data_IF_917051386781
#
_entry.id   IF_917051386781
#
_cell.length_a   1.000
_cell.length_b   1.000
_cell.length_c   1.000
_cell.angle_alpha   90.00
_cell.angle_beta   90.00
_cell.angle_gamma   90.00
#
_symmetry.space_group_name_H-M   'P 1'
#
loop_
_entity.id
_entity.type
_entity.pdbx_description
1 polymer ?
#
# COMPACT_ATOMS: atom_id res chain seq x y z
N UNK A 1 13.46 -6.44 -41.66
CA UNK A 1 12.80 -5.07 -40.56
C UNK A 1 12.04 -5.46 -40.13
N UNK A 2 12.15 -5.42 -38.42
CA UNK A 2 10.84 -6.05 -37.54
C UNK A 2 10.78 -4.84 -36.69
N UNK A 3 9.87 -4.51 -36.91
CA UNK A 3 8.72 -3.03 -36.14
C UNK A 3 8.51 -4.40 -34.43
N UNK A 4 9.31 -3.74 -33.50
CA UNK A 4 8.61 -3.94 -32.19
C UNK A 4 7.59 -3.15 -31.57
N UNK A 5 6.58 -3.29 -31.68
CA UNK A 5 5.31 -2.31 -30.76
C UNK A 5 5.53 -2.21 -29.36
N UNK A 6 5.90 -0.78 -29.12
CA UNK A 6 5.45 -0.55 -27.69
C UNK A 6 4.34 -0.22 -27.84
N UNK A 7 3.57 -0.74 -27.04
CA UNK A 7 2.02 -0.73 -26.41
C UNK A 7 2.55 0.53 -25.12
N UNK A 8 2.66 1.64 -25.22
CA UNK A 8 2.65 2.18 -23.99
C UNK A 8 1.19 3.00 -23.19
N UNK A 9 0.59 2.06 -22.29
CA UNK A 9 -0.41 2.52 -21.89
C UNK A 9 -0.39 3.48 -20.96
N UNK A 10 -0.95 4.67 -20.66
CA UNK A 10 -0.76 5.93 -19.72
C UNK A 10 -1.47 5.25 -18.49
N UNK A 11 -1.27 5.06 -17.57
CA UNK A 11 -1.65 5.09 -16.50
C UNK A 11 -1.65 6.33 -15.25
N UNK A 12 -2.89 6.61 -14.55
CA UNK A 12 -2.89 7.48 -13.50
C UNK A 12 -3.83 6.93 -12.42
N UNK A 13 -3.19 6.67 -11.51
CA UNK A 13 -4.22 6.21 -9.88
C UNK A 13 -4.86 7.53 -9.80
N UNK A 14 -6.23 7.43 -9.52
CA UNK A 14 -6.99 7.98 -8.70
C UNK A 14 -7.52 7.51 -7.78
N UNK A 15 -7.23 8.00 -6.38
CA UNK A 15 -7.61 7.76 -4.86
C UNK A 15 -8.78 6.67 -4.70
N UNK A 16 -8.27 5.43 -4.61
CA UNK A 16 -9.07 4.16 -3.94
C UNK A 16 -9.79 4.37 -2.10
N UNK A 17 -10.68 4.73 -2.14
CA UNK A 17 -11.47 4.53 -0.50
C UNK A 17 -11.60 3.27 -0.10
N UNK A 18 -11.04 3.30 1.23
CA UNK A 18 -11.96 2.17 1.74
C UNK A 18 -13.48 2.62 2.29
N UNK A 19 -14.23 1.71 2.18
CA UNK A 19 -15.26 1.83 3.25
C UNK A 19 -15.77 0.42 3.74
N UNK A 20 -15.87 0.66 4.91
CA UNK A 20 -16.69 -0.29 5.86
C UNK A 20 -18.24 -1.08 5.06
N UNK A 21 -18.45 -2.07 5.16
CA UNK A 21 -19.85 -2.82 4.68
C UNK A 21 -20.47 -2.87 6.47
N UNK A 22 -21.76 -2.07 6.19
CA UNK A 22 -22.64 -1.99 7.19
C UNK A 22 -24.34 -1.98 7.22
N UNK A 23 -25.16 -2.53 6.38
CA UNK A 23 -26.39 -2.79 6.45
C UNK A 23 -27.39 -1.78 6.55
N UNK A 24 -27.88 -2.07 5.23
CA UNK A 24 -29.26 -0.89 5.39
C UNK A 24 -30.45 -0.81 5.93
N UNK A 25 -31.49 0.21 5.95
CA UNK A 25 -31.80 1.15 5.60
C UNK A 25 -33.49 2.15 6.05
N UNK A 26 -33.23 3.68 5.89
CA UNK A 26 -34.79 4.48 5.98
C UNK A 26 -35.32 5.29 7.09
N UNK A 27 -36.03 6.07 6.86
CA UNK A 27 -35.94 7.15 5.80
C UNK A 27 -35.72 8.81 6.17
N UNK A 28 -35.96 9.53 5.46
CA UNK A 28 -36.34 11.08 5.33
C UNK A 28 -36.07 11.81 6.40
N UNK A 29 -35.43 12.94 6.05
CA UNK A 29 -35.59 14.34 5.97
C UNK A 29 -35.32 15.53 5.47
N UNK A 30 -36.11 16.18 4.55
CA UNK A 30 -36.08 17.26 3.83
C UNK A 30 -35.39 18.92 4.34
N UNK A 31 -35.25 19.91 4.29
CA UNK A 31 -34.33 20.42 4.27
C UNK A 31 -34.46 22.03 4.75
N UNK A 32 -33.74 22.53 5.88
CA UNK A 32 -33.33 23.85 5.83
C UNK A 32 -32.04 24.24 6.97
N UNK A 33 -31.31 25.96 6.74
CA UNK A 33 -31.07 26.14 7.09
C UNK A 33 -29.44 26.04 6.99
N UNK A 34 -29.04 26.48 5.54
CA UNK A 34 -27.68 27.12 5.27
C UNK A 34 -27.49 28.55 5.58
N UNK A 35 -27.11 29.20 6.68
CA UNK A 35 -27.14 30.82 6.65
C UNK A 35 -25.38 31.08 7.54
N UNK A 36 -24.66 31.45 6.98
CA UNK A 36 -23.98 32.49 7.32
C UNK A 36 -22.63 31.64 8.08
N UNK A 37 -21.24 31.70 7.73
CA UNK A 37 -20.81 33.16 7.84
C UNK A 37 -19.65 33.12 6.57
N UNK A 38 -18.78 33.99 5.85
CA UNK A 38 -17.79 34.13 5.02
C UNK A 38 -16.96 34.85 5.21
N UNK A 39 -16.24 34.73 5.82
CA UNK A 39 -14.97 35.27 5.36
C UNK A 39 -13.29 34.48 5.35
N UNK A 40 -12.84 34.68 3.92
CA UNK A 40 -11.48 35.01 4.04
C UNK A 40 -11.45 35.25 2.52
N UNK A 41 -11.08 36.07 1.95
CA UNK A 41 -9.92 37.03 1.11
C UNK A 41 -9.83 35.92 -0.18
N UNK A 42 -10.70 36.38 -1.05
CA UNK A 42 -10.26 36.08 -2.46
C UNK A 42 -8.86 37.12 -2.64
N UNK A 43 -7.49 36.35 -3.48
CA UNK A 43 -6.20 36.96 -3.79
C UNK A 43 -5.96 35.91 -4.72
N UNK A 44 -7.04 36.10 -5.74
CA UNK A 44 -6.76 35.63 -6.89
C UNK A 44 -5.65 36.63 -8.13
N UNK A 45 -4.57 36.58 -7.53
CA UNK A 45 -3.58 37.08 -8.21
C UNK A 45 -2.23 36.30 -9.52
N UNK A 46 -2.43 36.05 -10.69
CA UNK A 46 -1.71 35.57 -11.48
C UNK A 46 -0.29 34.54 -10.63
N UNK A 47 -0.40 33.41 -10.62
CA UNK A 47 0.59 32.97 -9.94
C UNK A 47 0.99 31.97 -11.57
N UNK A 48 2.38 31.92 -11.89
CA UNK A 48 3.18 31.40 -12.57
C UNK A 48 2.29 29.82 -12.86
N UNK A 49 2.41 29.04 -14.05
CA UNK A 49 2.05 28.23 -13.69
C UNK A 49 3.19 27.02 -13.03
N UNK A 50 4.37 27.23 -13.20
CA UNK A 50 5.13 26.97 -12.56
C UNK A 50 5.21 27.11 -10.68
N UNK A 51 4.51 27.70 -10.46
CA UNK A 51 4.64 28.50 -9.11
C UNK A 51 3.04 27.28 -8.59
N UNK A 52 2.03 27.06 -9.18
CA UNK A 52 1.29 26.38 -9.44
C UNK A 52 1.48 24.76 -8.84
N UNK A 53 2.04 24.91 -9.95
CA UNK A 53 2.84 23.02 -10.07
C UNK A 53 3.97 22.95 -8.58
N UNK A 54 4.63 23.64 -8.40
CA UNK A 54 5.72 23.61 -7.18
C UNK A 54 4.14 23.51 -5.93
N UNK A 55 3.43 24.84 -5.78
CA UNK A 55 2.48 24.06 -4.64
C UNK A 55 1.76 23.15 -5.04
N UNK A 56 1.55 22.80 -5.88
CA UNK A 56 0.74 20.89 -6.04
C UNK A 56 1.34 19.86 -5.55
N UNK A 57 2.84 20.08 -5.93
CA UNK A 57 3.51 19.17 -6.00
C UNK A 57 3.63 19.04 -4.31
N UNK A 58 3.98 20.39 -3.58
CA UNK A 58 4.17 20.10 -1.74
C UNK A 58 2.83 19.90 -1.29
N UNK A 59 0.97 19.82 -2.00
CA UNK A 59 0.55 19.70 -1.29
C UNK A 59 0.45 18.03 -1.66
N UNK A 60 0.68 17.39 -2.58
CA UNK A 60 0.49 15.84 -2.46
C UNK A 60 1.70 15.17 -2.01
N UNK A 61 2.83 15.82 -1.53
CA UNK A 61 4.26 15.15 -0.77
C UNK A 61 3.49 15.67 0.72
N UNK A 62 3.04 16.82 0.95
CA UNK A 62 2.22 16.76 2.63
C UNK A 62 1.78 15.53 3.15
N UNK A 63 0.35 15.69 1.82
CA UNK A 63 -0.64 14.30 2.08
C UNK A 63 -0.52 13.01 2.24
N UNK A 64 0.79 12.65 1.49
CA UNK A 64 1.39 11.15 1.20
C UNK A 64 2.02 11.04 2.86
N UNK A 65 2.70 12.30 3.60
CA UNK A 65 3.35 12.67 4.69
C UNK A 65 2.12 12.08 5.58
N UNK A 66 1.55 12.84 5.49
CA UNK A 66 0.15 12.70 6.50
C UNK A 66 -0.20 11.06 6.66
N UNK A 67 -0.72 10.82 4.97
CA UNK A 67 -1.37 9.48 5.00
C UNK A 67 -0.09 8.12 5.81
N UNK A 68 0.94 8.61 5.25
CA UNK A 68 2.39 7.95 5.59
C UNK A 68 2.27 7.93 7.50
N UNK A 69 2.34 8.81 8.29
CA UNK A 69 2.34 9.30 9.32
C UNK A 69 1.07 8.24 10.46
N UNK A 70 0.28 8.72 9.06
CA UNK A 70 -1.40 7.62 10.13
C UNK A 70 -0.68 5.90 9.72
N UNK A 71 -0.39 5.54 8.52
CA UNK A 71 -0.03 4.15 8.38
C UNK A 71 1.19 3.94 9.59
N UNK A 72 1.77 4.59 9.67
CA UNK A 72 3.43 4.41 10.30
C UNK A 72 2.53 3.89 11.76
N UNK A 73 1.95 4.79 12.46
CA UNK A 73 1.24 5.03 13.89
C UNK A 73 0.53 3.69 13.79
N UNK A 74 -0.70 3.49 12.76
CA UNK A 74 -1.20 2.36 13.00
C UNK A 74 -0.75 1.15 12.65
N UNK A 75 0.58 0.74 11.96
CA UNK A 75 0.63 -0.29 12.29
C UNK A 75 1.25 -0.55 13.30
N UNK A 76 1.93 0.22 14.11
CA UNK A 76 2.63 -0.32 15.46
C UNK A 76 1.35 -0.25 16.87
N UNK A 77 0.42 0.62 16.60
CA UNK A 77 -0.99 0.76 17.53
C UNK A 77 -2.09 -0.73 17.24
N UNK A 78 -2.48 -1.28 18.77
CA UNK A 78 -3.55 -2.14 18.65
C UNK A 78 -5.02 -1.50 18.13
N UNK A 79 -5.86 -2.58 17.47
CA UNK A 79 -6.49 -2.29 16.09
C UNK A 79 -7.63 -0.43 16.60
N UNK A 80 -8.17 -1.13 18.19
CA UNK A 80 -8.48 0.18 18.19
C UNK A 80 -8.26 1.55 18.38
N UNK A 81 -6.97 1.58 18.63
CA UNK A 81 -6.08 3.21 18.72
C UNK A 81 -5.81 3.56 17.14
N UNK A 82 -5.63 2.33 16.19
CA UNK A 82 -5.39 2.89 15.20
C UNK A 82 -6.70 2.95 14.38
N UNK A 83 -8.07 2.64 14.86
CA UNK A 83 -9.40 3.11 14.08
C UNK A 83 -9.59 5.00 14.41
N UNK A 84 -8.87 5.48 15.67
CA UNK A 84 -9.41 6.59 16.15
C UNK A 84 -8.35 7.40 14.97
N UNK A 85 -7.03 7.26 14.57
CA UNK A 85 -5.98 7.43 13.43
C UNK A 85 -6.75 7.70 12.17
N UNK A 86 -7.72 6.75 11.95
CA UNK A 86 -8.25 6.78 10.61
C UNK A 86 -9.29 7.57 9.82
N UNK A 87 -9.58 8.02 11.19
CA UNK A 87 -10.93 8.55 11.00
C UNK A 87 -10.93 9.92 10.42
N UNK A 88 -9.76 10.38 10.99
CA UNK A 88 -9.41 11.68 10.16
C UNK A 88 -8.07 12.09 9.18
N UNK A 89 -7.96 10.04 8.78
CA UNK A 89 -6.92 9.92 7.92
C UNK A 89 -7.46 10.55 5.97
N UNK A 90 -6.89 11.00 5.27
CA UNK A 90 -7.35 11.62 4.18
C UNK A 90 -8.02 10.92 3.06
N UNK A 91 -7.95 9.39 3.24
CA UNK A 91 -8.64 8.19 2.55
C UNK A 91 -9.23 7.88 2.82
N UNK A 92 -9.19 7.68 4.11
CA UNK A 92 -10.53 6.11 4.77
C UNK A 92 -11.63 7.18 5.19
N UNK A 93 -11.58 8.34 6.01
CA UNK A 93 -12.06 9.63 6.17
C UNK A 93 -13.93 8.75 6.91
N UNK A 94 -13.63 7.87 7.65
CA UNK A 94 -15.03 7.86 8.55
C UNK A 94 -15.23 7.87 10.13
N UNK A 95 -15.88 9.20 10.64
CA UNK A 95 -16.45 9.41 11.69
C UNK A 95 -16.25 7.69 12.37
N UNK A 96 -17.30 7.00 12.07
CA UNK A 96 -17.75 5.68 13.42
C UNK A 96 -16.87 4.77 12.95
N UNK A 97 -15.67 4.46 12.45
CA UNK A 97 -14.91 3.24 12.39
C UNK A 97 -14.15 3.58 13.53
N UNK A 98 -14.87 1.43 14.10
CA UNK A 98 -14.39 1.18 15.27
C UNK A 98 -13.09 0.20 15.25
N UNK A 99 -12.63 -0.66 14.30
CA UNK A 99 -11.72 -1.06 13.70
C UNK A 99 -11.27 -0.75 12.40
N UNK A 100 -10.16 -1.01 12.24
CA UNK A 100 -9.09 -1.02 11.32
C UNK A 100 -8.67 -2.58 10.38
N UNK A 101 -9.19 -3.86 11.24
CA UNK A 101 -9.66 -5.00 10.40
C UNK A 101 -10.50 -5.08 9.20
N UNK A 102 -9.46 -5.46 8.40
CA UNK A 102 -10.75 -5.72 6.99
C UNK A 102 -11.28 -7.24 7.40
N UNK A 103 -12.50 -6.80 6.71
CA UNK A 103 -13.79 -7.63 6.54
C UNK A 103 -13.24 -8.84 5.86
N UNK A 104 -12.29 -8.82 4.66
CA UNK A 104 -11.79 -9.96 3.71
C UNK A 104 -10.92 -10.77 4.86
N UNK A 105 -11.03 -12.11 4.67
CA UNK A 105 -9.61 -13.33 5.27
C UNK A 105 -9.70 -14.19 4.40
N UNK A 106 -8.76 -15.07 4.58
CA UNK A 106 -8.50 -16.35 3.75
C UNK A 106 -7.70 -16.38 2.65
N UNK A 107 -8.61 -17.08 1.81
CA UNK A 107 -7.51 -16.91 0.03
C UNK A 107 -8.32 -16.59 -1.03
N UNK A 108 -9.37 -15.87 -0.30
CA UNK A 108 -10.41 -14.93 -0.74
C UNK A 108 -11.05 -15.41 -2.64
N UNK A 109 -10.80 -16.42 -2.52
CA UNK A 109 -10.95 -17.29 -3.88
C UNK A 109 -12.77 -17.03 -4.36
N UNK A 110 -13.14 -17.41 -3.09
CA UNK A 110 -15.24 -17.51 -3.75
C UNK A 110 -15.66 -16.13 -2.96
N UNK A 111 -15.09 -15.23 -2.51
CA UNK A 111 -14.87 -13.90 -2.26
C UNK A 111 -14.71 -13.22 -3.74
N UNK A 112 -13.65 -13.29 -4.14
CA UNK A 112 -13.39 -12.75 -5.51
C UNK A 112 -14.06 -12.82 -6.77
N UNK A 113 -14.85 -14.27 -7.17
CA UNK A 113 -15.75 -14.75 -8.00
C UNK A 113 -17.10 -14.58 -7.45
N UNK A 114 -17.63 -14.21 -6.25
CA UNK A 114 -18.83 -13.21 -6.37
C UNK A 114 -18.42 -12.22 -6.33
N UNK A 115 -17.56 -11.55 -6.21
CA UNK A 115 -17.28 -9.78 -6.48
C UNK A 115 -16.91 -9.63 -7.81
N UNK A 116 -17.46 -10.89 -8.81
CA UNK A 116 -17.11 -10.59 -10.57
C UNK A 116 -15.50 -10.98 -10.85
N UNK A 117 -14.74 -10.85 -10.29
CA UNK A 117 -13.39 -11.49 -10.86
C UNK A 117 -12.96 -12.88 -11.40
N UNK A 118 -12.18 -12.82 -12.20
CA UNK A 118 -11.60 -14.05 -12.89
C UNK A 118 -10.13 -14.08 -12.82
N UNK A 119 -10.03 -15.24 -12.13
CA UNK A 119 -8.65 -15.76 -12.08
C UNK A 119 -8.42 -17.02 -13.38
N UNK A 120 -7.34 -16.18 -14.76
CA UNK A 120 -7.58 -16.88 -16.09
C UNK A 120 -6.59 -17.96 -15.94
N UNK A 121 -6.44 -19.19 -15.93
CA UNK A 121 -5.40 -19.83 -15.81
C UNK A 121 -4.50 -19.90 -17.24
N UNK A 122 -5.08 -19.74 -17.81
CA UNK A 122 -4.24 -19.47 -19.08
C UNK A 122 -3.33 -17.94 -19.69
N UNK A 123 -3.93 -16.61 -18.43
CA UNK A 123 -3.43 -15.93 -18.21
C UNK A 123 -2.52 -15.64 -17.41
N UNK A 124 -2.59 -16.42 -15.95
CA UNK A 124 -1.36 -16.82 -15.26
C UNK A 124 -0.37 -17.80 -15.67
N UNK A 125 -0.69 -18.85 -16.75
CA UNK A 125 -0.01 -19.16 -17.08
C UNK A 125 1.37 -18.50 -18.07
N UNK A 126 0.77 -17.20 -19.14
CA UNK A 126 1.53 -16.38 -19.26
C UNK A 126 2.45 -15.22 -18.78
N UNK A 127 2.08 -14.94 -17.62
CA UNK A 127 2.60 -14.46 -16.45
C UNK A 127 3.49 -14.81 -15.60
N UNK A 128 3.84 -15.94 -15.90
CA UNK A 128 4.62 -16.76 -15.09
C UNK A 128 6.46 -16.78 -15.06
N UNK A 129 6.55 -16.49 -16.17
CA UNK A 129 7.45 -15.86 -16.43
C UNK A 129 8.24 -14.54 -15.57
N UNK A 130 7.07 -13.73 -15.79
CA UNK A 130 7.31 -12.22 -15.14
C UNK A 130 7.54 -12.60 -13.50
N UNK A 131 7.26 -13.88 -12.66
CA UNK A 131 7.94 -14.39 -11.55
C UNK A 131 9.42 -14.70 -12.16
N UNK A 132 9.90 -14.93 -13.32
CA UNK A 132 11.26 -14.96 -12.61
C UNK A 132 12.18 -13.58 -12.94
N UNK A 133 12.31 -13.22 -11.71
CA UNK A 133 12.94 -11.94 -11.41
C UNK A 133 14.70 -11.96 -11.94
N UNK A 134 15.40 -12.70 -12.17
CA UNK A 134 16.60 -12.76 -12.87
C UNK A 134 16.11 -12.34 -14.15
N UNK A 135 15.68 -13.62 -14.85
CA UNK A 135 15.60 -13.06 -16.63
C UNK A 135 15.10 -12.20 -17.20
N UNK A 136 13.69 -12.01 -16.40
CA UNK A 136 12.69 -10.37 -16.77
C UNK A 136 12.78 -9.39 -16.21
N UNK A 137 13.28 -9.61 -14.98
CA UNK A 137 13.22 -8.14 -13.75
C UNK A 137 14.42 -7.07 -13.65
N UNK A 138 15.39 -8.32 -13.72
CA UNK A 138 17.04 -7.78 -13.72
C UNK A 138 17.18 -7.84 -11.99
N UNK A 139 16.44 -8.41 -11.18
CA UNK A 139 16.42 -8.34 -10.02
C UNK A 139 17.52 -9.13 -9.13
N UNK A 140 18.72 -9.78 -9.69
CA UNK A 140 19.44 -10.78 -9.57
C UNK A 140 20.04 -10.90 -8.07
N UNK A 141 20.90 -9.21 -8.31
CA UNK A 141 21.70 -8.66 -7.10
C UNK A 141 20.89 -8.37 -6.14
N UNK A 142 19.38 -7.93 -6.36
CA UNK A 142 18.96 -7.90 -5.19
C UNK A 142 18.21 -8.82 -4.48
N UNK A 143 17.91 -9.95 -5.38
CA UNK A 143 17.33 -10.84 -4.56
C UNK A 143 18.51 -11.68 -3.73
N UNK A 144 19.42 -12.38 -4.66
CA UNK A 144 20.49 -12.40 -4.05
C UNK A 144 20.88 -12.25 -2.52
N UNK A 145 21.15 -10.53 -2.30
CA UNK A 145 21.36 -9.76 -0.82
C UNK A 145 20.02 -9.89 0.02
N UNK A 146 18.82 -10.20 -0.11
CA UNK A 146 17.84 -10.33 0.28
C UNK A 146 17.54 -12.00 0.46
N UNK A 147 18.68 -12.76 0.42
CA UNK A 147 17.85 -14.37 0.06
C UNK A 147 16.94 -14.72 -0.65
N UNK A 148 16.52 -13.90 -1.24
CA UNK A 148 14.73 -14.49 -1.92
C UNK A 148 15.28 -15.05 -3.30
N UNK A 149 14.80 -16.32 -3.95
CA UNK A 149 15.22 -17.19 -5.14
C UNK A 149 14.37 -16.20 -6.46
N UNK A 150 14.88 -16.43 -7.20
CA UNK A 150 14.36 -15.40 -8.58
C UNK A 150 13.59 -16.31 -9.56
N UNK A 151 13.99 -17.24 -9.47
CA UNK A 151 12.83 -18.30 -10.53
C UNK A 151 11.93 -18.54 -10.45
N UNK A 152 10.52 -18.32 -11.77
CA UNK A 152 9.49 -18.58 -11.37
C UNK A 152 8.95 -20.15 -11.08
N UNK A 153 7.88 -20.20 -10.74
CA UNK A 153 7.70 -21.72 -10.11
C UNK A 153 6.90 -22.43 -11.45
N UNK A 154 6.58 -22.05 -13.07
CA UNK A 154 6.97 -22.84 -13.98
C UNK A 154 7.95 -23.30 -14.20
N UNK A 155 9.11 -22.41 -14.26
CA UNK A 155 10.40 -22.94 -13.74
C UNK A 155 11.26 -23.48 -13.16
N UNK A 156 10.43 -24.01 -11.39
CA UNK A 156 10.82 -24.98 -10.60
C UNK A 156 11.31 -24.17 -9.53
N UNK A 157 11.16 -22.71 -9.31
CA UNK A 157 11.82 -22.25 -8.02
C UNK A 157 10.17 -21.82 -7.36
N UNK A 158 10.52 -20.67 -6.29
CA UNK A 158 9.40 -20.22 -5.39
C UNK A 158 8.32 -19.34 -5.64
N UNK A 159 8.54 -18.56 -6.90
CA UNK A 159 7.63 -17.52 -7.10
C UNK A 159 6.98 -17.86 -7.67
N UNK A 160 5.27 -17.59 -7.35
CA UNK A 160 4.23 -17.89 -7.81
C UNK A 160 3.42 -16.55 -8.09
N UNK A 161 3.12 -16.39 -9.58
CA UNK A 161 2.38 -15.58 -10.15
C UNK A 161 1.15 -15.63 -10.59
N UNK A 162 -0.03 -14.86 -9.76
CA UNK A 162 -1.77 -14.49 -10.02
C UNK A 162 -1.79 -13.45 -11.18
N UNK A 163 -2.94 -13.35 -11.71
CA UNK A 163 -3.68 -12.45 -11.75
C UNK A 163 -5.34 -12.54 -11.82
N UNK A 164 -5.81 -11.41 -11.34
CA UNK A 164 -7.10 -11.37 -10.73
C UNK A 164 -7.79 -10.11 -11.93
N UNK A 165 -8.58 -10.42 -12.60
CA UNK A 165 -9.29 -9.36 -13.50
C UNK A 165 -10.85 -9.60 -13.03
N UNK A 166 -11.32 -8.21 -13.10
CA UNK A 166 -12.55 -7.45 -12.90
C UNK A 166 -13.66 -7.74 -14.30
N UNK A 167 -13.22 -8.47 -14.35
CA UNK A 167 -13.96 -8.85 -16.50
C UNK A 167 -13.94 -10.55 -16.51
N UNK A 168 -15.10 -11.10 -17.19
CA UNK A 168 -14.95 -12.21 -18.29
C UNK A 168 -15.42 -13.42 -16.94
N UNK A 169 -15.61 -12.78 -15.34
CA UNK A 169 -15.64 -13.97 -14.21
C UNK A 169 -17.04 -14.65 -14.61
N UNK A 170 -17.01 -16.00 -13.79
CA UNK A 170 -18.15 -17.26 -14.01
C UNK A 170 -19.24 -16.59 -13.73
N UNK A 171 -19.37 -15.11 -12.71
CA UNK A 171 -20.93 -14.67 -13.03
C UNK A 171 -21.30 -13.66 -12.65
N UNK A 172 -20.20 -13.21 -14.14
CA UNK A 172 -20.71 -12.38 -15.24
C UNK A 172 -22.06 -12.74 -15.84
N UNK A 173 -23.17 -11.97 -16.06
CA UNK A 173 -24.48 -12.57 -17.10
C UNK A 173 -24.10 -12.46 -18.49
N UNK A 174 -24.59 -13.79 -18.86
CA UNK A 174 -24.25 -13.90 -19.94
C UNK A 174 -25.46 -13.61 -21.09
N UNK A 175 -25.48 -13.40 -22.18
CA UNK A 175 -26.18 -13.02 -23.01
C UNK A 175 -27.01 -14.68 -23.32
N UNK A 176 -28.29 -14.58 -24.10
CA UNK A 176 -29.52 -15.59 -24.52
C UNK A 176 -28.21 -16.46 -25.55
N UNK A 177 -27.40 -16.46 -25.96
CA UNK A 177 -26.53 -17.30 -27.15
C UNK A 177 -25.38 -18.00 -25.76
N UNK A 178 -25.43 -17.78 -24.46
CA UNK A 178 -24.21 -17.85 -23.37
C UNK A 178 -22.61 -17.63 -24.05
N UNK A 179 -22.81 -16.19 -24.20
CA UNK A 179 -21.96 -15.55 -24.61
C UNK A 179 -21.75 -14.46 -23.63
N UNK A 180 -20.26 -14.27 -23.42
CA UNK A 180 -19.85 -13.17 -22.98
C UNK A 180 -20.58 -11.69 -23.45
N UNK A 181 -21.31 -10.84 -22.48
CA UNK A 181 -21.05 -9.42 -23.06
C UNK A 181 -19.81 -8.67 -23.66
N UNK A 182 -19.81 -7.60 -24.68
CA UNK A 182 -18.57 -6.68 -24.44
C UNK A 182 -18.35 -5.78 -23.24
N UNK A 183 -16.96 -5.86 -22.63
CA UNK A 183 -16.39 -5.10 -21.64
C UNK A 183 -17.38 -4.28 -20.53
N UNK A 184 -18.07 -2.71 -21.60
CA UNK A 184 -18.88 -2.07 -20.73
C UNK A 184 -20.18 -2.35 -20.50
N UNK A 185 -20.90 -3.52 -21.58
CA UNK A 185 -21.89 -3.62 -20.63
C UNK A 185 -21.89 -5.27 -19.69
N UNK A 186 -20.58 -5.53 -19.52
CA UNK A 186 -20.43 -6.96 -18.34
C UNK A 186 -21.12 -6.25 -17.28
N UNK A 187 -22.47 -7.34 -16.22
CA UNK A 187 -22.45 -7.09 -15.49
C UNK A 187 -22.77 -8.28 -14.38
N UNK A 188 -23.04 -8.29 -13.04
CA UNK A 188 -22.91 -9.65 -12.14
C UNK A 188 -24.01 -8.97 -11.30
N UNK A 189 -24.53 -10.03 -10.19
CA UNK A 189 -25.43 -9.96 -9.57
C UNK A 189 -25.10 -10.38 -8.02
N UNK A 190 -24.83 -9.42 -7.41
CA UNK A 190 -25.14 -10.09 -5.54
C UNK A 190 -26.31 -11.01 -4.94
N UNK A 191 -26.07 -11.64 -4.95
CA UNK A 191 -27.10 -13.12 -4.77
C UNK A 191 -27.66 -12.67 -3.37
N UNK A 192 -26.56 -12.14 -2.62
CA UNK A 192 -27.68 -11.94 -1.07
C UNK A 192 -28.51 -10.86 -0.98
N UNK A 193 -28.26 -10.01 -1.97
CA UNK A 193 -28.95 -8.46 -1.91
C UNK A 193 -30.06 -8.04 -3.36
N UNK A 194 -29.82 -9.30 -4.11
CA UNK A 194 -29.85 -9.07 -5.77
C UNK A 194 -29.82 -7.88 -6.40
N UNK A 195 -28.47 -7.26 -6.08
CA UNK A 195 -27.84 -6.34 -6.27
C UNK A 195 -27.39 -5.97 -7.71
N UNK A 196 -27.39 -5.57 -8.33
CA UNK A 196 -26.51 -5.42 -9.54
C UNK A 196 -25.60 -4.65 -9.94
N UNK A 197 -24.49 -5.49 -10.38
CA UNK A 197 -23.11 -4.67 -10.61
C UNK A 197 -22.45 -4.69 -11.46
N UNK A 198 -21.68 -3.39 -11.71
CA UNK A 198 -20.80 -3.40 -13.10
C UNK A 198 -19.47 -3.91 -12.63
N UNK A 199 -18.75 -5.01 -13.89
CA UNK A 199 -17.60 -4.87 -13.73
C UNK A 199 -16.69 -3.82 -14.10
N UNK A 200 -15.21 -3.53 -13.49
CA UNK A 200 -14.78 -2.32 -14.14
C UNK A 200 -13.86 -2.58 -14.90
N UNK A 201 -13.11 -3.66 -15.12
CA UNK A 201 -11.93 -4.23 -15.69
C UNK A 201 -10.56 -3.65 -15.05
N UNK A 202 -10.70 -3.83 -13.59
CA UNK A 202 -9.63 -3.95 -13.05
C UNK A 202 -8.90 -5.11 -13.18
N UNK A 203 -7.31 -4.90 -12.94
CA UNK A 203 -6.58 -5.74 -12.93
C UNK A 203 -5.38 -5.93 -11.57
N UNK A 204 -5.05 -7.01 -11.28
CA UNK A 204 -4.31 -7.42 -9.92
C UNK A 204 -3.32 -8.53 -10.39
N UNK A 205 -2.25 -8.42 -10.51
CA UNK A 205 -0.99 -9.39 -11.00
C UNK A 205 0.16 -8.95 -9.71
N UNK A 206 0.46 -10.29 -9.23
CA UNK A 206 0.79 -10.39 -7.92
C UNK A 206 1.85 -11.39 -8.14
N UNK A 207 3.24 -11.56 -7.08
CA UNK A 207 4.52 -12.65 -7.22
C UNK A 207 4.60 -12.96 -5.86
N UNK A 208 4.09 -13.97 -5.69
CA UNK A 208 4.39 -14.55 -3.82
C UNK A 208 5.20 -15.32 -4.00
N UNK A 209 5.93 -15.23 -2.81
CA UNK A 209 7.11 -16.21 -2.73
C UNK A 209 7.09 -16.83 -0.75
N UNK A 210 6.31 -17.93 -0.40
CA UNK A 210 6.46 -18.25 0.97
C UNK A 210 7.68 -18.68 1.35
N UNK A 211 8.53 -19.05 0.48
CA UNK A 211 9.88 -19.32 1.40
C UNK A 211 10.50 -18.45 1.98
N UNK A 212 10.42 -17.05 1.38
CA UNK A 212 11.26 -15.80 1.72
C UNK A 212 10.59 -14.85 2.46
N UNK A 213 9.10 -15.13 2.11
CA UNK A 213 8.35 -14.11 2.98
C UNK A 213 8.05 -12.63 2.11
N UNK A 214 7.47 -13.24 1.19
CA UNK A 214 7.87 -12.20 -0.17
C UNK A 214 6.17 -12.01 -0.95
N UNK A 215 5.88 -10.81 -1.04
CA UNK A 215 4.80 -10.55 -1.82
C UNK A 215 4.70 -9.18 -2.56
N UNK A 216 5.00 -9.23 -3.94
CA UNK A 216 5.13 -7.97 -5.06
C UNK A 216 4.14 -7.61 -5.71
N UNK A 217 3.61 -6.45 -5.83
CA UNK A 217 2.84 -5.79 -6.95
C UNK A 217 3.59 -5.95 -8.51
N UNK A 218 2.97 -6.41 -9.51
CA UNK A 218 3.96 -6.55 -10.71
C UNK A 218 3.19 -5.85 -11.58
N UNK A 219 1.97 -5.72 -11.88
CA UNK A 219 1.03 -4.75 -12.54
C UNK A 219 -0.47 -4.81 -11.80
N UNK A 220 -0.88 -3.77 -11.52
CA UNK A 220 -2.06 -3.21 -10.63
C UNK A 220 -2.76 -1.75 -11.30
N UNK A 221 -3.94 -2.43 -11.50
CA UNK A 221 -4.74 -1.49 -13.16
C UNK A 221 -5.92 -1.48 -11.90
N UNK A 222 -5.72 -0.08 -10.76
CA UNK A 222 -7.03 -0.19 -9.92
C UNK A 222 -8.06 -0.25 -10.40
N UNK A 223 -9.70 -0.90 -9.44
CA UNK A 223 -10.65 -1.08 -10.19
C UNK A 223 -11.53 0.37 -10.47
N UNK A 224 -11.16 1.46 -9.49
CA UNK A 224 -11.88 2.34 -9.67
C UNK A 224 -11.59 3.74 -10.71
N UNK A 225 -10.39 3.15 -11.37
CA UNK A 225 -9.99 4.08 -12.52
C UNK A 225 -10.26 3.29 -13.61
N UNK A 226 -10.05 1.78 -13.73
CA UNK A 226 -10.72 1.18 -14.87
C UNK A 226 -11.95 1.33 -14.67
N UNK A 227 -12.98 1.45 -14.05
CA UNK A 227 -14.36 1.89 -14.01
C UNK A 227 -14.22 3.42 -14.42
N UNK A 228 -13.69 4.20 -14.81
CA UNK A 228 -13.72 5.25 -15.07
C UNK A 228 -13.85 5.53 -16.25
N UNK A 229 -13.03 4.52 -16.81
CA UNK A 229 -12.16 4.57 -18.23
C UNK A 229 -13.05 3.72 -19.12
N UNK A 230 -14.03 2.74 -18.66
CA UNK A 230 -14.86 1.67 -19.06
C UNK A 230 -16.20 2.47 -19.03
N UNK A 231 -16.70 2.74 -17.60
CA UNK A 231 -17.79 3.64 -17.93
C UNK A 231 -17.96 4.82 -17.63
N UNK A 232 -17.19 5.48 -18.39
CA UNK A 232 -16.80 7.22 -19.05
C UNK A 232 -17.21 8.18 -18.26
N UNK A 233 -17.53 7.52 -16.86
CA UNK A 233 -17.88 8.56 -15.72
C UNK A 233 -16.76 8.19 -14.54
N UNK A 234 -17.13 9.04 -13.51
CA UNK A 234 -16.16 8.60 -11.96
C UNK A 234 -17.49 7.65 -11.37
N UNK A 235 -17.17 6.17 -11.04
CA UNK A 235 -17.81 5.71 -10.51
C UNK A 235 -18.02 5.42 -8.85
N UNK A 236 -19.52 5.83 -8.44
CA UNK A 236 -19.78 5.91 -7.36
C UNK A 236 -19.02 5.20 -6.16
N UNK A 237 -18.81 5.20 -4.81
CA UNK A 237 -18.25 4.20 -3.76
C UNK A 237 -19.67 3.18 -3.54
N UNK A 238 -20.25 3.25 -3.75
CA UNK A 238 -21.46 2.04 -4.04
C UNK A 238 -21.91 1.31 -5.13
N UNK A 239 -21.27 1.93 -5.91
CA UNK A 239 -21.24 0.93 -7.32
C UNK A 239 -20.16 -0.13 -7.68
N UNK A 240 -18.86 0.07 -6.67
CA UNK A 240 -17.49 -0.63 -6.95
C UNK A 240 -17.86 -1.95 -5.91
N UNK A 241 -17.01 -2.99 -6.37
CA UNK A 241 -16.87 -4.47 -5.89
C UNK A 241 -16.41 -4.03 -4.48
N UNK A 242 -16.67 -4.76 -3.50
CA UNK A 242 -16.86 -4.75 -2.09
C UNK A 242 -15.21 -5.39 -1.95
N UNK A 243 -14.58 -6.24 -2.51
CA UNK A 243 -13.04 -6.57 -2.94
C UNK A 243 -12.25 -5.68 -4.08
N UNK A 244 -11.89 -4.80 -3.51
CA UNK A 244 -11.56 -3.56 -4.63
C UNK A 244 -9.93 -2.93 -4.01
N UNK A 245 -9.60 -3.22 -2.56
CA UNK A 245 -8.23 -2.91 -2.31
C UNK A 245 -7.62 -3.70 -2.90
N UNK A 246 -5.83 -2.92 -2.85
CA UNK A 246 -4.57 -3.52 -3.27
C UNK A 246 -4.14 -4.74 -2.10
N UNK A 247 -4.54 -3.93 -0.77
CA UNK A 247 -4.31 -4.66 0.40
C UNK A 247 -5.05 -5.99 0.77
N UNK A 248 -6.20 -6.04 0.11
CA UNK A 248 -6.99 -7.51 0.61
C UNK A 248 -6.70 -8.47 -0.58
N UNK A 249 -6.84 -7.75 -1.81
CA UNK A 249 -6.08 -8.87 -3.02
C UNK A 249 -4.98 -9.47 -2.39
N UNK A 250 -3.86 -8.49 -2.02
CA UNK A 250 -2.67 -9.38 -1.80
C UNK A 250 -2.73 -9.94 -0.48
N UNK A 251 -4.03 -9.60 0.08
CA UNK A 251 -3.84 -10.77 1.72
C UNK A 251 -4.30 -12.16 1.34
N UNK A 252 -5.18 -12.05 0.22
CA UNK A 252 -5.35 -13.48 -0.31
C UNK A 252 -4.87 -14.17 -1.14
N UNK A 253 -4.34 -13.19 -1.74
CA UNK A 253 -3.09 -14.31 -2.70
C UNK A 253 -2.15 -14.21 -1.47
N UNK A 254 -1.05 -13.72 -0.65
CA UNK A 254 -0.60 -13.95 0.30
C UNK A 254 -1.21 -15.39 0.90
N UNK A 255 -2.03 -15.40 1.87
CA UNK A 255 -2.34 -16.41 2.56
C UNK A 255 -2.94 -17.79 1.49
N UNK A 256 -3.30 -17.81 0.47
CA UNK A 256 -3.26 -18.92 -0.40
C UNK A 256 -1.98 -19.34 -0.65
N UNK A 257 -0.89 -18.35 -0.88
CA UNK A 257 0.71 -19.03 -1.36
C UNK A 257 1.46 -19.75 -0.58
N UNK A 258 0.70 -18.84 0.83
CA UNK A 258 1.05 -19.63 2.06
C UNK A 258 0.90 -20.75 2.66
N UNK A 259 -0.60 -21.06 1.58
CA UNK A 259 -1.39 -22.25 2.66
C UNK A 259 -1.96 -22.12 3.79
N UNK A 260 -1.88 -20.61 4.45
CA UNK A 260 -2.71 -19.83 5.78
C UNK A 260 -1.52 -19.78 6.76
N UNK A 261 -0.05 -20.51 6.27
CA UNK A 261 0.59 -19.74 7.18
C UNK A 261 1.51 -18.22 6.73
N UNK A 262 0.73 -17.20 7.67
CA UNK A 262 0.65 -15.79 6.89
C UNK A 262 1.70 -15.28 7.78
N UNK A 263 2.33 -15.97 8.88
CA UNK A 263 2.66 -14.79 9.97
C UNK A 263 4.32 -14.48 9.12
N UNK A 264 4.92 -15.24 8.40
CA UNK A 264 6.14 -15.08 7.96
C UNK A 264 6.64 -14.08 6.91
N UNK A 265 5.72 -13.45 6.64
CA UNK A 265 6.19 -11.84 5.71
C UNK A 265 7.18 -11.03 6.42
N UNK A 266 8.15 -11.09 5.53
CA UNK A 266 9.21 -10.34 5.24
C UNK A 266 9.42 -9.46 4.41
N UNK A 267 8.74 -8.99 3.43
CA UNK A 267 9.01 -7.87 2.15
C UNK A 267 7.69 -8.25 1.78
N UNK A 268 7.38 -6.64 1.13
CA UNK A 268 6.60 -6.45 0.09
C UNK A 268 6.96 -5.32 -0.45
N UNK A 269 6.61 -5.54 -2.09
CA UNK A 269 7.61 -5.15 -2.75
C UNK A 269 6.32 -4.52 -3.93
N UNK A 270 7.07 -3.03 -4.78
CA UNK A 270 6.34 -2.57 -5.71
C UNK A 270 6.83 -2.61 -7.22
N UNK A 271 6.89 -3.26 -8.18
CA UNK A 271 7.49 -3.17 -9.16
C UNK A 271 7.23 -2.21 -10.38
N UNK A 272 8.31 -1.73 -11.21
CA UNK A 272 7.68 -0.47 -12.28
C UNK A 272 6.85 0.13 -11.96
N UNK A 273 7.27 1.35 -10.98
CA UNK A 273 6.01 2.63 -10.56
C UNK A 273 5.91 3.39 -11.95
N UNK A 274 5.11 2.84 -12.40
CA UNK A 274 4.34 4.36 -13.94
C UNK A 274 3.95 5.57 -12.94
N UNK A 275 3.12 5.32 -11.51
CA UNK A 275 2.13 6.75 -11.21
C UNK A 275 3.11 7.69 -11.00
N UNK A 276 2.45 8.67 -11.70
CA UNK A 276 3.40 10.37 -11.58
C UNK A 276 3.69 10.55 -10.60
N UNK A 277 2.30 10.66 -9.79
CA UNK A 277 2.42 11.30 -8.26
C UNK A 277 3.23 10.51 -7.33
N UNK A 278 3.83 9.17 -7.02
CA UNK A 278 4.57 8.35 -6.58
C UNK A 278 6.09 8.88 -7.14
N UNK A 279 6.33 8.83 -8.57
CA UNK A 279 7.39 9.61 -8.83
C UNK A 279 7.94 11.04 -8.99
N UNK A 280 6.94 12.16 -8.68
CA UNK A 280 7.26 13.57 -7.88
C UNK A 280 7.45 13.07 -5.82
N UNK A 281 6.29 11.76 -5.60
CA UNK A 281 7.40 11.58 -3.89
C UNK A 281 8.74 11.07 -3.77
N UNK A 282 8.88 10.15 -4.66
CA UNK A 282 10.29 9.28 -5.23
C UNK A 282 11.28 10.66 -5.27
N UNK A 283 10.85 11.41 -6.19
CA UNK A 283 12.02 12.39 -6.14
C UNK A 283 12.52 13.27 -5.41
N UNK A 284 10.99 13.93 -4.77
CA UNK A 284 10.79 14.33 -3.33
C UNK A 284 11.99 14.18 -2.15
N UNK A 285 11.70 12.57 -1.69
CA UNK A 285 12.33 11.30 -0.55
C UNK A 285 13.88 11.78 -1.37
N UNK A 286 14.06 11.81 -2.27
CA UNK A 286 15.80 11.60 -3.02
C UNK A 286 16.27 12.72 -2.30
N UNK A 287 15.51 13.53 -2.88
CA UNK A 287 16.12 15.61 -2.08
C UNK A 287 16.56 15.91 -0.51
N UNK A 288 15.79 14.87 0.00
CA UNK A 288 15.95 15.22 2.11
C UNK A 288 17.23 14.07 1.91
N UNK A 289 18.12 13.43 0.86
CA UNK A 289 19.47 12.60 1.57
C UNK A 289 20.23 13.32 1.40
N UNK A 290 21.49 13.41 2.39
CA UNK A 290 22.82 13.84 2.42
C UNK A 290 23.97 12.83 2.08
N UNK A 291 25.01 13.80 1.17
CA UNK A 291 24.25 14.80 0.12
C UNK A 291 23.27 14.17 -1.24
N UNK A 292 22.26 14.99 -1.63
CA UNK A 292 21.18 15.01 -2.32
C UNK A 292 21.48 13.52 -3.38
N UNK A 293 20.92 13.08 -3.89
CA UNK A 293 21.24 11.30 -4.61
C UNK A 293 19.66 11.55 -5.83
N UNK A 294 20.26 10.93 -6.82
CA UNK A 294 19.48 11.08 -7.93
C UNK A 294 18.11 9.51 -7.36
N UNK A 295 17.09 9.94 -7.86
CA UNK A 295 16.28 8.61 -8.06
C UNK A 295 16.57 7.47 -8.95
N UNK A 296 17.58 7.45 -9.71
CA UNK A 296 18.09 6.62 -11.20
C UNK A 296 19.26 5.93 -10.32
N UNK A 297 19.29 5.35 -9.12
CA UNK A 297 20.50 4.78 -8.57
C UNK A 297 19.67 3.00 -8.38
N UNK A 298 20.51 1.69 -9.34
CA UNK A 298 20.58 1.02 -9.56
C UNK A 298 20.78 0.16 -8.28
N UNK A 299 20.18 -0.96 -7.49
CA UNK A 299 20.65 -1.41 -6.06
C UNK A 299 21.79 -1.38 -6.10
N UNK A 300 22.41 -1.00 -5.00
CA UNK A 300 21.14 -1.38 -3.61
C UNK A 300 20.58 -0.18 -3.93
N UNK A 301 20.45 1.02 -4.06
CA UNK A 301 19.47 2.28 -4.28
C UNK A 301 19.07 2.43 -2.35
N UNK A 302 18.56 3.39 -2.05
CA UNK A 302 18.62 4.25 -0.95
C UNK A 302 17.15 3.54 0.20
N UNK A 303 18.09 3.42 1.31
CA UNK A 303 16.97 3.22 2.56
C UNK A 303 16.36 5.16 3.16
N UNK A 304 15.33 4.89 3.25
CA UNK A 304 14.50 5.49 4.44
C UNK A 304 13.36 5.17 5.13
N UNK A 305 14.00 5.50 6.53
CA UNK A 305 13.15 5.12 7.48
C UNK A 305 12.04 6.02 7.98
N UNK A 306 11.03 4.87 7.93
CA UNK A 306 9.41 5.51 7.95
C UNK A 306 8.95 6.31 9.12
N UNK A 307 9.67 6.71 9.97
CA UNK A 307 9.81 7.55 10.99
C UNK A 307 10.09 8.93 10.83
N UNK A 308 10.87 9.04 9.63
CA UNK A 308 10.99 10.25 8.69
C UNK A 308 10.03 10.82 7.82
N UNK A 309 9.94 11.99 7.75
CA UNK A 309 8.69 12.63 6.32
C UNK A 309 9.26 11.78 5.31
N UNK A 310 10.12 11.27 4.53
CA UNK A 310 10.65 10.81 3.58
C UNK A 310 10.01 9.07 3.35
N UNK A 311 10.44 8.84 4.58
CA UNK A 311 9.77 7.10 4.67
C UNK A 311 8.34 7.39 4.72
N UNK A 312 7.82 7.93 5.31
CA UNK A 312 6.43 8.64 5.69
C UNK A 312 5.57 8.42 3.87
N UNK A 313 6.07 9.65 3.43
CA UNK A 313 5.41 9.95 2.27
C UNK A 313 5.65 8.56 1.37
N UNK A 314 6.70 7.79 1.11
CA UNK A 314 6.68 6.54 0.56
C UNK A 314 6.13 5.89 0.43
N UNK A 315 5.52 5.45 2.32
CA UNK A 315 4.39 4.68 2.25
C UNK A 315 2.62 5.52 2.06
N UNK A 316 2.61 6.82 2.41
CA UNK A 316 1.56 6.98 2.13
C UNK A 316 1.26 7.36 0.48
N UNK A 317 2.71 6.92 0.00
CA UNK A 317 2.44 7.48 -2.01
C UNK A 317 0.95 6.39 -2.03
N UNK A 318 0.44 6.79 -3.40
CA UNK A 318 -0.85 6.26 -4.02
C UNK A 318 -0.66 4.29 -4.22
N UNK A 319 0.87 4.14 -4.57
CA UNK A 319 1.36 2.65 -4.57
C UNK A 319 1.99 1.94 -3.83
N UNK A 320 2.56 3.25 -2.28
CA UNK A 320 2.97 2.19 -1.24
C UNK A 320 1.92 2.54 -0.31
N UNK A 321 1.30 2.39 0.36
CA UNK A 321 -0.33 2.70 1.04
C UNK A 321 -0.51 1.24 1.04
N UNK A 322 -1.01 0.16 0.55
CA UNK A 322 -1.39 -0.87 0.55
C UNK A 322 -0.77 -1.44 1.25
N UNK A 323 1.23 -1.53 1.37
CA UNK A 323 2.13 -2.38 2.58
C UNK A 323 1.30 -2.05 3.84
N UNK A 324 1.05 -1.07 3.79
CA UNK A 324 0.73 -0.32 5.08
C UNK A 324 -0.81 -0.78 5.27
N UNK A 325 -1.44 -0.74 4.99
CA UNK A 325 -2.81 -1.08 4.90
C UNK A 325 -2.88 -2.86 5.50
N UNK A 326 -2.22 -3.59 4.03
CA UNK A 326 -1.94 -5.06 4.67
C UNK A 326 -1.63 -5.31 5.58
N UNK A 327 -0.47 -4.72 6.16
CA UNK A 327 0.19 -5.30 7.94
C UNK A 327 -1.09 -4.50 9.29
N UNK A 328 -1.56 -3.36 8.73
CA UNK A 328 -2.56 -2.79 9.39
C UNK A 328 -3.65 -3.56 9.85
N UNK A 329 -4.92 -4.29 8.57
CA UNK A 329 -5.69 -5.02 8.65
C UNK A 329 -5.75 -6.27 9.00
N UNK A 330 -4.80 -6.98 9.07
CA UNK A 330 -4.83 -7.88 9.25
C UNK A 330 -3.44 -8.68 10.16
N UNK A 331 -3.81 -7.66 11.22
CA UNK A 331 -2.61 -7.83 12.82
C UNK A 331 -3.04 -9.35 13.68
N UNK A 332 -4.08 -9.29 13.52
CA UNK A 332 -4.64 -10.24 14.39
C UNK A 332 -4.39 -11.76 13.49
N UNK A 333 -4.47 -12.02 12.33
CA UNK A 333 -3.99 -13.19 11.35
C UNK A 333 -2.35 -13.14 11.38
N UNK A 334 -1.42 -11.91 11.30
CA UNK A 334 -0.40 -12.28 11.43
C UNK A 334 0.78 -12.22 12.95
N UNK A 335 -0.30 -12.68 13.90
CA UNK A 335 0.16 -13.04 15.18
C UNK A 335 0.39 -11.61 16.20
N UNK A 336 0.18 -10.22 15.43
CA UNK A 336 0.02 -8.99 16.55
C UNK A 336 0.51 -8.02 15.45
N UNK A 337 1.30 -6.66 15.78
CA UNK A 337 1.46 -5.24 15.60
C UNK A 337 3.14 -5.63 14.09
N UNK A 338 2.44 -6.05 13.12
CA UNK A 338 3.95 -5.47 12.30
C UNK A 338 4.00 -4.35 11.61
N UNK A 339 5.33 -3.83 11.23
CA UNK A 339 5.13 -2.49 11.09
C UNK A 339 6.63 -2.68 9.55
N UNK A 340 6.63 -1.61 8.83
CA UNK A 340 7.61 -0.96 8.30
C UNK A 340 8.42 -0.14 8.61
N UNK A 341 9.85 -0.60 9.22
CA UNK A 341 10.74 0.39 9.82
C UNK A 341 11.06 1.14 8.58
N UNK A 342 11.72 0.62 7.35
CA UNK A 342 12.35 1.26 6.16
C UNK A 342 11.23 0.79 4.94
N UNK A 343 11.76 1.56 3.95
CA UNK A 343 11.43 1.59 2.31
C UNK A 343 12.97 1.82 1.76
N UNK A 344 13.00 0.99 1.21
CA UNK A 344 14.34 0.77 -0.09
C UNK A 344 13.82 1.65 -1.70
N UNK A 345 14.20 2.41 -1.98
CA UNK A 345 14.06 3.01 -3.21
C UNK A 345 15.27 2.55 -4.26
N UNK A 346 14.58 1.65 -5.60
CA UNK A 346 16.08 1.11 -5.96
C UNK A 346 15.27 0.84 -7.68
N UNK A 347 16.41 0.38 -8.68
CA UNK A 347 16.03 0.46 -9.54
C UNK A 347 16.65 -1.15 -9.63
N UNK A 348 16.31 -1.83 -10.29
CA UNK A 348 16.29 -3.12 -10.78
C UNK A 348 17.87 -2.78 -12.06
N UNK A 349 18.40 -4.28 -12.24
CA UNK A 349 19.71 -3.86 -13.22
C UNK A 349 19.10 -3.93 -14.38
N UNK A 350 19.27 -2.97 -15.87
CA UNK A 350 19.08 -3.05 -17.01
C UNK A 350 17.67 -1.97 -16.74
N UNK A 351 16.64 -2.08 -16.15
CA UNK A 351 15.42 -1.34 -16.06
C UNK A 351 15.33 0.79 -16.22
N UNK A 352 14.58 0.61 -15.97
CA UNK A 352 14.32 2.16 -16.05
C UNK A 352 13.51 2.63 -15.05
N UNK A 353 12.68 1.92 -14.62
CA UNK A 353 11.73 2.61 -13.54
C UNK A 353 12.21 2.17 -11.79
N UNK A 354 11.80 3.08 -11.41
CA UNK A 354 12.03 2.94 -9.51
C UNK A 354 10.91 1.51 -9.04
N UNK A 355 11.35 0.68 -8.03
CA UNK A 355 10.79 0.10 -7.16
C UNK A 355 11.07 0.40 -6.23
N UNK A 356 9.92 -0.24 -5.31
CA UNK A 356 9.90 -0.13 -3.72
C UNK A 356 10.26 -1.46 -2.91
N UNK A 357 11.12 -1.45 -1.99
CA UNK A 357 10.84 -2.61 -1.56
C UNK A 357 11.04 -2.24 0.08
N UNK A 358 9.76 -2.45 1.09
CA UNK A 358 9.41 -2.47 1.89
C UNK A 358 9.36 -3.85 2.73
N UNK A 359 10.68 -3.08 4.06
CA UNK A 359 10.74 -4.48 4.89
C UNK A 359 9.97 -4.20 6.23
N UNK A 360 9.50 -5.73 6.64
CA UNK A 360 8.51 -5.82 7.41
C UNK A 360 8.94 -6.25 8.92
N UNK A 361 8.92 -5.28 9.60
CA UNK A 361 9.43 -5.55 11.26
C UNK A 361 8.73 -6.16 11.88
N UNK A 362 8.83 -7.01 13.27
CA UNK A 362 7.76 -6.63 14.46
C UNK A 362 7.99 -5.59 15.46
N UNK A 363 7.20 -5.55 16.20
CA UNK A 363 7.24 -4.89 17.72
C UNK A 363 8.42 -6.19 18.70
N UNK A 364 9.48 -5.48 18.95
CA UNK A 364 10.30 -5.95 20.11
C UNK A 364 9.32 -6.59 21.05
N UNK A 365 8.93 -8.14 21.19
CA UNK A 365 7.78 -8.95 21.90
C UNK A 365 8.67 -8.04 23.57
N UNK A 366 7.32 -7.76 24.55
CA UNK A 366 7.74 -7.32 25.59
C UNK A 366 8.32 -7.92 26.20
N UNK A 367 8.59 -8.81 25.84
CA UNK A 367 9.32 -9.88 26.68
C UNK A 367 10.19 -10.85 26.55
N UNK A 368 10.54 -10.09 25.23
CA UNK A 368 12.59 -10.29 24.57
C UNK A 368 13.43 -9.67 25.13
N UNK A 369 14.18 -10.55 26.14
CA UNK A 369 15.27 -9.75 26.92
C UNK A 369 15.88 -9.67 25.43
N UNK A 370 16.83 -8.29 25.75
CA UNK A 370 17.81 -8.06 25.02
C UNK A 370 19.45 -8.31 25.01
N UNK A 371 19.25 -9.30 25.94
CA UNK A 371 20.52 -10.17 26.49
C UNK A 371 20.39 -11.42 25.51
N UNK A 372 20.97 -12.22 24.40
CA UNK A 372 21.77 -12.75 24.11
C UNK A 372 21.62 -12.91 22.38
N UNK A 373 22.46 -12.02 21.64
CA UNK A 373 22.65 -11.56 20.47
C UNK A 373 24.62 -11.55 20.74
N UNK A 374 24.94 -12.56 20.61
CA UNK A 374 27.09 -12.62 20.39
C UNK A 374 27.67 -11.93 19.28
N UNK A 375 27.62 -11.19 19.42
CA UNK A 375 28.18 -9.44 18.19
C UNK A 375 30.04 -10.24 18.61
N UNK A 376 30.03 -10.80 17.35
CA UNK A 376 31.43 -11.17 16.72
C UNK A 376 31.64 -10.13 15.51
N UNK A 377 32.69 -9.04 15.32
CA UNK A 377 33.58 -8.82 13.98
C UNK A 377 32.99 -7.59 13.88
N UNK A 378 33.24 -6.32 14.78
CA UNK A 378 34.45 -5.22 14.73
C UNK A 378 34.01 -4.13 13.48
N UNK A 379 33.89 -3.08 14.32
CA UNK A 379 33.81 -1.94 13.83
C UNK A 379 35.33 -0.88 14.39
N UNK A 380 35.64 -0.56 12.95
CA UNK A 380 37.03 0.58 13.38
C UNK A 380 36.53 1.80 14.01
N UNK A 381 36.32 2.12 14.85
CA UNK A 381 36.41 3.50 15.35
C UNK A 381 37.85 4.69 15.22
N UNK A 382 37.07 6.32 14.22
CA UNK A 382 37.37 7.40 14.35
C UNK A 382 36.57 7.93 14.66
N UNK A 383 37.28 8.86 15.91
CA UNK A 383 36.84 9.59 16.42
C UNK A 383 36.78 11.11 15.69
N UNK A 384 35.37 11.73 15.60
CA UNK A 384 35.40 12.53 15.29
C UNK A 384 34.41 13.98 16.59
N UNK A 385 34.81 14.12 17.46
CA UNK A 385 34.57 15.29 18.08
C UNK A 385 33.76 16.15 17.68
N UNK A 386 32.47 16.71 18.17
CA UNK A 386 32.20 17.69 17.35
C UNK A 386 30.45 17.81 17.62
N UNK A 387 30.34 18.71 18.56
CA UNK A 387 29.05 19.36 19.07
C UNK A 387 27.37 19.20 18.37
N UNK A 388 26.64 17.65 19.30
CA UNK A 388 25.83 18.42 19.12
C UNK A 388 24.85 19.36 20.55
N UNK A 389 23.80 20.14 19.50
CA UNK A 389 22.81 20.70 20.71
C UNK A 389 21.67 20.58 20.00
N UNK A 390 20.80 20.80 20.98
CA UNK A 390 19.65 20.57 21.06
C UNK A 390 18.41 18.98 21.23
N UNK A 391 18.51 18.66 22.08
CA UNK A 391 18.19 19.17 23.34
C UNK A 391 16.75 18.88 23.89
N UNK A 392 16.20 17.28 24.14
CA UNK A 392 15.03 17.06 24.94
C UNK A 392 15.32 15.66 25.86
N UNK A 393 15.32 16.32 26.95
CA UNK A 393 15.51 15.46 28.35
C UNK A 393 14.64 14.32 28.62
N UNK A 394 14.23 13.48 28.75
CA UNK A 394 13.48 12.42 28.95
C UNK A 394 13.70 12.24 30.19
N UNK A 395 13.02 12.52 31.30
CA UNK A 395 13.20 11.61 32.67
C UNK A 395 11.84 10.90 32.96
N UNK A 396 11.47 9.91 33.04
CA UNK A 396 10.32 8.83 33.84
C UNK A 396 10.67 8.89 35.37
N UNK A 397 10.00 9.50 36.10
CA UNK A 397 10.12 9.56 37.79
C UNK A 397 8.61 8.12 37.98
N UNK A 398 9.00 7.46 38.74
CA UNK A 398 8.51 6.30 39.27
C UNK A 398 7.69 7.24 40.56
N UNK A 399 6.24 7.04 40.96
CA UNK A 399 6.10 6.93 42.41
C UNK A 399 4.72 5.60 42.20
N UNK A 400 4.67 4.41 42.56
CA UNK A 400 5.29 4.23 44.07
C UNK A 400 4.16 3.55 45.27
N UNK A 401 2.90 3.97 44.75
CA UNK A 401 2.03 3.33 46.40
C UNK A 401 0.68 3.28 45.58
N UNK A 402 0.33 1.95 45.36
CA UNK A 402 -0.63 1.16 45.40
C UNK A 402 -1.62 1.41 43.80
N UNK A 403 -1.45 0.29 43.11
CA UNK A 403 -2.67 -0.12 42.33
C UNK A 403 -2.86 0.80 40.83
N UNK A 404 -2.02 2.49 40.73
CA UNK A 404 -2.55 2.87 39.68
C UNK A 404 -1.48 3.39 38.93
N UNK A 405 -1.11 3.37 37.75
CA UNK A 405 0.53 3.85 37.07
C UNK A 405 -0.17 5.35 36.38
N UNK A 406 -0.12 6.38 37.03
CA UNK A 406 -0.30 7.65 36.50
C UNK A 406 1.37 8.01 35.26
N UNK A 407 1.13 8.13 34.21
CA UNK A 407 2.23 8.88 33.08
C UNK A 407 2.03 10.44 32.95
N UNK A 408 2.80 11.00 33.85
CA UNK A 408 2.69 12.70 33.74
C UNK A 408 4.12 13.15 32.59
N UNK A 409 3.77 13.63 31.51
CA UNK A 409 4.59 14.07 30.64
C UNK A 409 4.89 15.85 31.27
N UNK A 410 5.91 15.65 31.56
CA UNK A 410 6.67 16.87 32.16
C UNK A 410 7.75 17.96 30.94
N UNK A 411 6.85 18.84 30.29
CA UNK A 411 7.95 19.37 29.64
C UNK A 411 8.28 20.68 30.17
N UNK A 412 10.12 20.47 30.37
CA UNK A 412 11.02 21.77 30.99
C UNK A 412 11.46 21.91 29.94
N UNK A 413 11.09 23.60 29.46
CA UNK A 413 11.70 24.37 28.53
C UNK A 413 13.28 24.84 29.76
N UNK A 414 14.06 24.76 29.22
CA UNK A 414 15.76 25.63 29.54
C UNK A 414 15.53 26.90 28.68
N UNK A 415 15.31 28.15 29.39
CA UNK A 415 15.57 29.25 28.99
C UNK A 415 17.04 29.36 28.92
#
# INVERSE_FOLDING_TARGET
MLWVAVVASLVIIIDAQVVPASILPNPELHPSDETRLNTSLNTSRWVAPELRILARADAKWDEAVTSGGNLWAGMQSDDRKASFLFRTDPHTKDPLLQTVQSPHDGDLIDAMIKWGYFEDPVENAKIDKECDFDAYQGCKRAFADLGIKTASKGNGGPNWCVQWDHQNGPKVVRDKDNKLPPLELQKYVDESCGKEYRVTGGTFEYAVNAESGFVALLSVISPAYSAQQVWKRKPLSSEMPHIRSISDVAWGVWHRGTGGKVKDIKYLMVANILNEDTKKIIRSAHETLTPKRSEVAVWPGFDFATDTPAGKALIGSPVGRWAGYFLMQHKTQLGGNKFIPKVRVFKPDGQTLAWFIFYVGADPDPNSNPETGEATGEAMVENVEGRSSDAYDMQIIKRSDGGNVIREHVFRVKL
#
